data_IF_143789878947
#
_entry.id   IF_143789878947
#
_cell.length_a   1.000
_cell.length_b   1.000
_cell.length_c   1.000
_cell.angle_alpha   90.00
_cell.angle_beta   90.00
_cell.angle_gamma   90.00
#
_symmetry.space_group_name_H-M   'P 1'
#
loop_
_entity.id
_entity.type
_entity.pdbx_description
1 polymer ?
#
# COMPACT_ATOMS: atom_id res chain seq x y z
N UNK A 1 18.94 -8.70 8.50
CA UNK A 1 18.72 -8.82 6.95
C UNK A 1 17.82 -8.30 6.23
N UNK A 2 17.65 -6.62 5.80
CA UNK A 2 16.58 -6.14 5.25
C UNK A 2 15.82 -6.76 4.30
N UNK A 3 14.50 -6.97 5.31
CA UNK A 3 13.03 -7.97 4.31
C UNK A 3 12.51 -6.56 3.47
N UNK A 4 12.36 -5.21 3.87
CA UNK A 4 12.08 -4.73 2.98
C UNK A 4 13.23 -3.11 2.58
N UNK A 5 13.57 -2.90 1.32
CA UNK A 5 14.45 -1.82 1.07
C UNK A 5 14.05 -0.47 -0.03
N UNK A 6 14.40 0.71 0.17
CA UNK A 6 13.47 1.67 -0.24
C UNK A 6 14.88 2.50 -0.64
N UNK A 7 15.15 2.59 -1.78
CA UNK A 7 16.68 3.44 -2.27
C UNK A 7 15.83 4.90 -3.18
N UNK A 8 16.04 6.02 -2.55
CA UNK A 8 16.34 7.02 -3.46
C UNK A 8 15.03 7.39 -4.14
N UNK A 9 13.62 6.70 -3.50
CA UNK A 9 12.24 6.80 -3.81
C UNK A 9 11.82 8.01 -4.52
N UNK A 10 11.28 8.17 -5.23
CA UNK A 10 10.54 9.07 -5.48
C UNK A 10 9.21 8.99 -6.16
N UNK A 11 8.54 10.36 -5.81
CA UNK A 11 6.57 9.97 -6.46
C UNK A 11 6.63 12.07 -6.75
N UNK A 12 5.86 11.98 -7.88
CA UNK A 12 5.87 13.34 -7.90
C UNK A 12 4.18 13.25 -8.71
N UNK A 13 3.45 14.21 -8.56
CA UNK A 13 2.33 14.90 -9.01
C UNK A 13 2.25 16.55 -9.89
N UNK A 14 2.43 16.85 -10.98
CA UNK A 14 2.35 17.90 -11.51
C UNK A 14 3.95 18.23 -10.90
N UNK A 15 3.41 19.47 -10.55
CA UNK A 15 4.53 20.44 -9.51
C UNK A 15 4.91 20.10 -8.42
N UNK A 16 3.98 19.34 -8.11
CA UNK A 16 4.33 18.96 -6.44
C UNK A 16 5.26 17.35 -6.24
N UNK A 17 6.52 17.85 -5.65
CA UNK A 17 7.45 16.31 -5.05
C UNK A 17 7.01 15.99 -4.21
N UNK A 18 5.84 14.83 -3.99
CA UNK A 18 5.16 14.30 -3.08
C UNK A 18 6.50 13.55 -2.02
N UNK A 19 6.90 12.72 -2.97
CA UNK A 19 8.39 11.95 -2.62
C UNK A 19 9.66 12.62 -2.65
N UNK A 20 10.78 12.65 -2.59
CA UNK A 20 12.00 13.06 -3.14
C UNK A 20 13.55 12.31 -2.61
N UNK A 21 13.32 11.50 -3.20
CA UNK A 21 14.50 10.49 -2.49
C UNK A 21 14.77 9.93 -1.28
N UNK A 22 13.63 9.82 -0.77
CA UNK A 22 13.42 8.77 0.57
C UNK A 22 14.51 7.57 -0.08
N UNK A 23 15.01 7.15 0.74
CA UNK A 23 15.80 5.55 1.22
C UNK A 23 15.55 5.20 2.94
N UNK A 24 15.11 3.68 2.64
CA UNK A 24 14.79 3.29 4.64
C UNK A 24 15.22 1.69 3.81
N UNK A 25 15.35 1.24 5.37
CA UNK A 25 15.82 -0.11 4.91
C UNK A 25 14.79 -0.68 6.29
N UNK A 26 13.87 -1.24 5.92
CA UNK A 26 13.42 -2.33 7.13
C UNK A 26 14.06 -3.93 7.36
N UNK A 27 14.07 -4.13 9.04
CA UNK A 27 14.78 -5.62 9.02
C UNK A 27 13.74 -6.09 9.66
N UNK A 28 13.27 -7.68 9.37
CA UNK A 28 12.35 -8.58 9.87
C UNK A 28 12.46 -8.74 11.69
N UNK A 29 10.83 -8.21 11.59
CA UNK A 29 10.46 -7.97 13.19
C UNK A 29 10.81 -6.66 13.84
N UNK A 30 11.41 -5.55 12.75
CA UNK A 30 11.36 -3.71 13.25
C UNK A 30 9.92 -3.49 12.91
N UNK A 31 10.00 -2.76 14.20
CA UNK A 31 8.44 -1.60 13.95
C UNK A 31 9.12 -0.09 13.54
N UNK A 32 8.94 0.16 12.10
CA UNK A 32 9.63 1.78 11.92
C UNK A 32 8.03 2.20 11.86
N UNK A 33 8.41 3.65 12.24
CA UNK A 33 7.36 4.80 12.63
C UNK A 33 7.74 5.69 11.47
N UNK A 34 6.94 6.08 10.88
CA UNK A 34 7.30 7.27 9.98
C UNK A 34 6.01 8.52 10.44
N UNK A 35 7.06 9.62 10.83
CA UNK A 35 6.06 10.73 11.27
C UNK A 35 6.34 12.16 10.69
N UNK A 36 5.63 13.29 10.77
CA UNK A 36 5.72 14.61 9.85
C UNK A 36 4.54 15.58 9.55
N UNK A 37 4.15 16.09 8.91
CA UNK A 37 2.99 17.01 9.14
C UNK A 37 2.41 16.45 8.09
N UNK A 38 0.60 16.99 8.06
CA UNK A 38 0.19 16.50 7.14
C UNK A 38 0.53 17.25 5.92
N UNK A 39 0.33 16.98 4.45
CA UNK A 39 1.08 16.92 3.02
C UNK A 39 2.62 17.03 3.12
N UNK A 40 3.08 16.15 3.95
CA UNK A 40 4.71 16.28 3.89
C UNK A 40 4.94 14.13 3.28
N UNK A 41 3.91 13.71 2.51
CA UNK A 41 4.10 12.74 1.57
C UNK A 41 3.74 11.02 2.11
N UNK A 42 3.98 11.52 3.34
CA UNK A 42 3.72 9.75 4.00
C UNK A 42 2.81 9.28 3.82
N UNK A 43 1.65 9.31 3.07
CA UNK A 43 0.63 8.68 2.38
C UNK A 43 0.68 8.57 1.28
N UNK A 44 1.66 9.38 0.49
CA UNK A 44 2.17 9.00 -0.61
C UNK A 44 3.72 7.91 -0.66
N UNK A 45 4.03 8.08 0.13
CA UNK A 45 5.59 7.20 0.51
C UNK A 45 4.77 5.73 0.53
N UNK A 46 3.82 5.57 1.46
CA UNK A 46 3.21 4.09 1.74
C UNK A 46 2.49 3.82 0.24
N UNK A 47 1.71 4.45 -0.26
CA UNK A 47 0.76 4.52 -1.40
C UNK A 47 2.23 3.47 -2.35
N UNK A 48 2.46 4.25 -3.03
CA UNK A 48 4.02 4.06 -3.47
C UNK A 48 4.26 2.45 -3.72
N UNK A 49 4.82 2.04 -1.85
CA UNK A 49 4.99 0.91 -1.53
C UNK A 49 4.56 -0.11 -2.28
N UNK A 50 3.06 -0.30 -1.46
CA UNK A 50 1.94 -0.48 -2.38
C UNK A 50 1.36 -0.88 -3.57
N UNK A 51 1.98 -0.03 -4.28
CA UNK A 51 1.75 -0.70 -5.71
C UNK A 51 0.37 0.41 -6.21
N UNK A 52 -0.03 1.24 -4.76
CA UNK A 52 -0.97 2.02 -5.50
C UNK A 52 -0.38 3.15 -6.43
N UNK A 53 0.34 3.96 -6.37
CA UNK A 53 1.22 4.53 -7.31
C UNK A 53 3.01 4.26 -7.98
N UNK A 54 3.02 3.93 -9.19
CA UNK A 54 4.68 3.46 -9.61
C UNK A 54 5.30 5.32 -9.34
N UNK A 55 6.39 4.37 -8.75
CA UNK A 55 7.78 5.47 -8.31
C UNK A 55 7.87 6.39 -10.03
N UNK A 56 8.43 7.70 -9.77
CA UNK A 56 8.82 8.14 -11.04
C UNK A 56 10.67 7.91 -10.83
N UNK A 57 11.31 7.12 -9.93
CA UNK A 57 12.48 6.42 -9.83
C UNK A 57 12.55 6.21 -8.24
N UNK A 58 13.96 5.98 -8.37
CA UNK A 58 14.42 5.02 -7.47
C UNK A 58 14.25 3.48 -7.39
N UNK A 59 14.41 3.12 -5.88
CA UNK A 59 14.01 1.42 -5.90
C UNK A 59 13.03 1.00 -5.25
N UNK A 60 12.22 -0.11 -4.84
CA UNK A 60 11.64 -0.93 -3.54
C UNK A 60 11.85 -2.03 -4.36
N UNK A 61 12.87 -2.98 -2.52
CA UNK A 61 12.91 -4.26 -2.66
C UNK A 61 12.28 -4.77 -2.20
N UNK A 62 11.76 -5.98 -1.89
CA UNK A 62 10.91 -6.58 -0.73
C UNK A 62 11.36 -8.17 -0.67
N UNK A 63 11.59 -8.88 0.14
CA UNK A 63 12.08 -10.23 -0.02
C UNK A 63 13.53 -10.80 -0.84
N UNK A 64 13.96 -9.56 -1.57
CA UNK A 64 15.36 -9.60 -2.34
C UNK A 64 14.70 -9.25 -3.80
N UNK A 65 13.17 -8.92 -4.02
CA UNK A 65 12.58 -8.65 -5.12
C UNK A 65 12.38 -7.47 -5.22
N UNK A 66 12.92 -6.95 -6.84
CA UNK A 66 12.63 -5.39 -6.80
C UNK A 66 10.46 -5.49 -7.39
N UNK A 67 9.78 -4.77 -6.62
CA UNK A 67 8.24 -4.88 -6.75
C UNK A 67 7.98 -3.90 -7.57
N UNK A 68 8.45 -3.19 -8.18
CA UNK A 68 7.93 -1.77 -8.90
C UNK A 68 7.17 -2.46 -10.00
N UNK A 69 6.42 -1.72 -10.59
CA UNK A 69 5.26 -2.11 -11.63
C UNK A 69 4.06 -3.04 -11.27
N UNK A 70 4.13 -3.83 -10.25
CA UNK A 70 3.57 -4.62 -9.55
C UNK A 70 2.27 -4.28 -9.03
N UNK A 71 1.15 -5.09 -9.14
CA UNK A 71 -0.43 -4.23 -8.75
C UNK A 71 -0.15 -4.46 -7.33
N UNK A 72 -1.09 -3.68 -6.53
CA UNK A 72 -1.31 -3.81 -4.84
C UNK A 72 -1.74 -5.25 -4.86
N UNK A 73 -2.49 -6.13 -5.29
CA UNK A 73 -2.84 -7.59 -5.18
C UNK A 73 -1.72 -8.52 -5.01
N UNK A 74 -0.72 -8.13 -6.16
CA UNK A 74 0.18 -9.06 -6.49
C UNK A 74 1.52 -9.03 -5.21
N UNK A 75 1.58 -7.67 -4.46
CA UNK A 75 2.08 -6.67 -3.72
C UNK A 75 1.91 -7.43 -2.33
N UNK A 76 0.35 -7.44 -2.26
CA UNK A 76 -0.14 -7.90 -1.19
C UNK A 76 -0.14 -9.63 -1.00
N UNK A 77 -0.25 -10.54 -1.90
CA UNK A 77 0.18 -12.04 -2.30
C UNK A 77 1.47 -12.56 -1.84
N UNK A 78 2.73 -11.25 -1.98
CA UNK A 78 3.94 -11.27 -1.65
C UNK A 78 4.32 -11.38 -0.07
N UNK A 79 3.26 -10.79 0.75
CA UNK A 79 3.25 -10.37 2.30
C UNK A 79 2.83 -8.82 2.41
N UNK A 80 3.15 -7.88 2.17
CA UNK A 80 2.88 -6.77 2.23
C UNK A 80 1.21 -6.12 2.12
N UNK A 81 0.82 -5.97 3.14
CA UNK A 81 -0.36 -5.98 3.60
C UNK A 81 -0.66 -4.70 3.85
N UNK A 82 -1.89 -3.45 3.71
CA UNK A 82 -2.03 -2.25 3.80
C UNK A 82 -3.44 -1.92 4.98
N UNK A 83 -3.04 -1.36 6.03
CA UNK A 83 -4.70 -1.47 6.52
C UNK A 83 -5.05 0.01 6.39
N UNK A 84 -6.47 0.34 6.38
CA UNK A 84 -6.41 1.80 6.19
C UNK A 84 -6.98 2.31 6.96
N UNK A 85 -7.05 3.37 6.80
CA UNK A 85 -7.08 5.09 8.01
C UNK A 85 -8.25 4.87 8.63
N UNK A 86 -8.96 4.49 7.54
CA UNK A 86 -10.96 4.53 7.64
C UNK A 86 -11.06 2.85 7.65
N UNK A 87 -11.67 2.72 8.37
CA UNK A 87 -11.97 1.07 8.14
C UNK A 87 -13.54 1.06 7.79
N UNK A 88 -13.84 0.27 6.30
CA UNK A 88 -14.70 0.25 6.35
C UNK A 88 -15.45 -1.16 6.14
N UNK A 89 -15.80 -1.85 7.33
CA UNK A 89 -16.30 -3.24 7.40
C UNK A 89 -17.66 -3.66 6.71
N UNK A 90 -17.91 -4.16 6.20
CA UNK A 90 -19.59 -4.89 5.59
C UNK A 90 -20.21 -4.72 6.67
N UNK A 91 -21.03 -3.75 7.11
CA UNK A 91 -21.93 -3.52 8.14
C UNK A 91 -23.12 -4.84 8.70
N UNK A 92 -22.82 -5.27 7.30
CA UNK A 92 -24.21 -6.53 7.45
C UNK A 92 -23.61 -8.00 7.37
N UNK A 93 -22.48 -7.72 7.81
CA UNK A 93 -21.80 -9.29 8.08
C UNK A 93 -21.22 -9.28 9.59
N UNK A 94 -21.41 -10.42 10.01
CA UNK A 94 -20.73 -10.62 11.05
C UNK A 94 -19.00 -10.55 11.19
N UNK A 95 -18.43 -10.29 12.43
CA UNK A 95 -16.99 -10.04 12.15
C UNK A 95 -16.13 -11.01 12.02
N UNK A 96 -16.34 -12.19 11.95
CA UNK A 96 -16.29 -13.56 11.72
C UNK A 96 -15.80 -13.23 9.89
N UNK A 97 -16.97 -13.38 9.62
CA UNK A 97 -17.65 -12.54 8.01
C UNK A 97 -16.57 -11.94 7.47
N UNK A 98 -16.57 -10.65 7.91
CA UNK A 98 -15.55 -9.50 7.71
C UNK A 98 -14.13 -10.19 7.08
N UNK A 99 -13.56 -11.09 8.64
CA UNK A 99 -12.19 -11.17 8.21
C UNK A 99 -12.07 -12.41 7.13
N UNK A 100 -12.92 -13.00 7.02
CA UNK A 100 -12.56 -14.49 6.33
C UNK A 100 -13.02 -13.54 4.69
N UNK A 101 -13.67 -12.46 4.40
CA UNK A 101 -14.31 -11.78 2.84
C UNK A 101 -13.03 -11.31 2.60
N UNK A 102 -11.86 -11.02 3.15
CA UNK A 102 -10.94 -10.58 2.72
C UNK A 102 -9.90 -11.26 1.70
N UNK A 103 -10.20 -12.58 2.31
CA UNK A 103 -9.52 -13.99 1.23
C UNK A 103 -9.74 -13.65 -0.19
N UNK A 104 -11.06 -13.46 -0.59
CA UNK A 104 -11.24 -13.75 -1.71
C UNK A 104 -11.20 -12.56 -3.00
N UNK A 105 -11.15 -11.33 -2.49
CA UNK A 105 -11.36 -10.02 -3.06
C UNK A 105 -10.04 -9.02 -3.18
N UNK A 106 -8.67 -9.28 -2.39
CA UNK A 106 -7.59 -8.17 -1.92
C UNK A 106 -7.61 -7.82 -3.94
N UNK A 107 -8.15 -7.74 -4.71
CA UNK A 107 -7.25 -6.95 -6.01
C UNK A 107 -8.62 -5.82 -6.84
N UNK A 108 -9.56 -5.91 -6.00
CA UNK A 108 -10.63 -4.73 -6.53
C UNK A 108 -11.23 -3.73 -5.35
N UNK A 109 -10.98 -3.82 -3.91
CA UNK A 109 -11.62 -2.34 -3.57
C UNK A 109 -11.04 -1.23 -3.76
N UNK A 110 -11.52 -0.55 -4.92
CA UNK A 110 -11.16 0.49 -5.10
C UNK A 110 -12.29 1.20 -6.49
N UNK A 111 -13.14 0.27 -7.27
CA UNK A 111 -13.66 0.66 -8.27
C UNK A 111 -15.16 -0.13 -7.98
N UNK A 112 -16.45 1.20 -7.57
CA UNK A 112 -17.97 0.74 -7.83
C UNK A 112 -18.51 0.30 -7.26
N UNK A 113 -19.25 0.88 -6.56
CA UNK A 113 -21.04 0.79 -6.84
C UNK A 113 -21.65 -1.06 -7.40
N UNK A 114 -21.39 -1.92 -6.22
CA UNK A 114 -22.19 -2.94 -6.08
C UNK A 114 -23.61 -2.54 -5.97
N UNK A 115 -24.62 -1.95 -7.23
CA UNK A 115 -25.98 -2.07 -7.32
C UNK A 115 -26.54 -2.93 -7.13
N UNK A 116 -26.91 -3.77 -5.92
CA UNK A 116 -27.63 -4.42 -5.93
C UNK A 116 -29.14 -3.83 -7.00
N UNK A 117 -29.66 -4.14 -7.94
CA UNK A 117 -31.28 -4.47 -8.26
C UNK A 117 -32.00 -5.19 -7.15
N UNK A 118 -33.17 -4.09 -6.67
CA UNK A 118 -34.18 -4.66 -5.76
C UNK A 118 -35.11 -4.64 -6.81
N UNK A 119 -35.69 -5.83 -6.90
CA UNK A 119 -37.09 -6.29 -7.09
C UNK A 119 -38.22 -5.71 -6.05
#
# INVERSE_FOLDING_TARGET
MAILKVENLKKFFGGVKAVNGVSVEVEQGEVLGVIGPNGAGKTTFFNTICGVYNPDGGKIIFLDKEIQGLTSFQIARMGIARTFQIVKPFGDMTVLDNVISEKEKAGALSLGYIKRKSD
#
